data_IF_652580793306
#
_entry.id   IF_652580793306
#
_cell.length_a   1.000
_cell.length_b   1.000
_cell.length_c   1.000
_cell.angle_alpha   90.00
_cell.angle_beta   90.00
_cell.angle_gamma   90.00
#
_symmetry.space_group_name_H-M   'P 1'
#
loop_
_entity.id
_entity.type
_entity.pdbx_description
1 polymer ?
#
# COMPACT_ATOMS: atom_id res chain seq x y z
N UNK A 1 12.81 21.84 30.47
CA UNK A 1 11.64 22.15 31.29
C UNK A 1 11.02 21.03 30.95
N UNK A 2 9.71 20.38 31.75
CA UNK A 2 9.09 19.27 31.03
C UNK A 2 7.60 19.95 31.15
N UNK A 3 6.69 19.20 30.10
CA UNK A 3 5.43 19.57 30.38
C UNK A 3 4.13 17.94 29.62
N UNK A 4 3.22 18.37 30.60
CA UNK A 4 2.39 17.16 30.06
C UNK A 4 1.48 17.73 29.60
N UNK A 5 0.84 17.38 28.39
CA UNK A 5 -0.33 17.81 27.52
C UNK A 5 -1.49 16.95 27.25
N UNK A 6 -2.19 17.04 28.30
CA UNK A 6 -3.62 15.74 27.79
C UNK A 6 -4.64 16.58 26.58
N UNK A 7 -5.12 15.40 25.95
CA UNK A 7 -5.82 15.71 24.93
C UNK A 7 -7.09 15.11 25.00
N UNK A 8 -8.26 15.79 24.48
CA UNK A 8 -9.69 15.22 24.93
C UNK A 8 -10.31 13.60 24.57
N UNK A 9 -9.38 13.06 24.28
CA UNK A 9 -9.20 11.24 23.88
C UNK A 9 -8.43 10.76 25.21
N UNK A 10 -8.36 11.49 25.97
CA UNK A 10 -7.73 11.19 27.48
C UNK A 10 -6.25 10.58 27.21
N UNK A 11 -5.73 10.94 25.75
CA UNK A 11 -4.58 10.60 25.69
C UNK A 11 -3.14 11.82 26.23
N UNK A 12 -2.05 11.46 27.09
CA UNK A 12 -1.26 12.46 27.51
C UNK A 12 -0.16 12.30 26.45
N UNK A 13 0.85 13.28 26.29
CA UNK A 13 1.85 13.27 25.53
C UNK A 13 2.95 14.37 26.41
N UNK A 14 4.00 14.13 26.53
CA UNK A 14 5.28 14.56 27.62
C UNK A 14 6.07 15.73 26.17
N UNK A 15 6.16 17.19 26.62
CA UNK A 15 6.61 17.85 25.98
C UNK A 15 7.87 18.43 26.62
N UNK A 16 9.61 18.42 26.33
CA UNK A 16 10.47 18.69 26.66
C UNK A 16 10.90 19.78 25.95
N UNK A 17 11.11 20.76 26.70
CA UNK A 17 11.58 22.64 26.16
C UNK A 17 13.42 22.18 27.07
N UNK A 18 14.24 22.35 25.89
CA UNK A 18 15.62 22.85 26.31
C UNK A 18 15.42 24.69 26.47
N UNK A 19 16.08 25.24 27.49
CA UNK A 19 15.67 26.37 27.95
C UNK A 19 17.32 26.98 26.83
N UNK A 20 18.59 26.27 26.89
CA UNK A 20 19.19 26.88 26.25
C UNK A 20 19.25 26.94 24.64
N UNK A 21 18.91 25.72 24.40
CA UNK A 21 18.77 25.58 22.79
C UNK A 21 17.12 26.21 22.35
N UNK A 22 16.58 26.72 22.93
CA UNK A 22 15.01 27.36 23.35
C UNK A 22 14.33 26.11 21.98
N UNK A 23 14.31 24.83 21.97
CA UNK A 23 13.95 23.97 20.98
C UNK A 23 12.88 23.01 21.94
N UNK A 24 11.82 22.72 21.38
CA UNK A 24 11.30 21.66 21.68
C UNK A 24 10.98 20.43 21.73
N UNK A 25 10.51 19.17 22.54
CA UNK A 25 10.51 17.83 21.52
C UNK A 25 9.49 17.38 22.36
N UNK A 26 8.55 16.54 21.52
CA UNK A 26 7.55 16.31 21.68
C UNK A 26 7.43 14.67 21.54
N UNK A 27 6.56 13.77 23.07
CA UNK A 27 6.62 12.29 22.48
C UNK A 27 5.94 11.66 21.35
N UNK A 28 4.99 12.82 20.37
CA UNK A 28 4.28 12.75 19.58
C UNK A 28 5.02 12.68 18.27
N UNK A 29 6.32 12.92 18.39
CA UNK A 29 7.14 12.45 17.16
C UNK A 29 6.88 13.48 15.93
N UNK A 30 6.34 13.96 15.78
CA UNK A 30 5.52 14.86 14.77
C UNK A 30 6.06 15.63 13.84
N UNK A 31 7.25 16.31 14.78
CA UNK A 31 8.55 17.30 13.80
C UNK A 31 9.39 16.39 13.61
N UNK A 32 9.90 15.14 14.10
CA UNK A 32 11.08 14.40 13.36
C UNK A 32 10.22 13.41 11.78
N UNK A 33 8.69 12.99 12.35
CA UNK A 33 8.46 12.43 11.49
C UNK A 33 7.66 13.51 10.04
N UNK A 34 7.69 14.28 10.23
CA UNK A 34 6.65 15.12 9.18
C UNK A 34 7.11 16.54 8.98
N UNK A 35 8.43 16.90 9.62
CA UNK A 35 9.27 18.60 9.90
C UNK A 35 8.00 19.58 10.45
N UNK A 36 7.19 19.28 10.92
CA UNK A 36 6.04 20.45 11.30
C UNK A 36 5.60 19.90 12.59
N UNK A 37 6.29 21.45 13.39
CA UNK A 37 5.82 21.08 15.21
C UNK A 37 4.10 20.82 15.12
N UNK A 38 3.97 19.86 16.25
CA UNK A 38 2.54 19.29 16.54
C UNK A 38 1.90 20.62 17.20
N UNK A 39 0.40 19.94 17.64
CA UNK A 39 -0.21 21.12 18.57
C UNK A 39 0.39 20.97 20.15
N UNK A 40 0.64 19.77 20.66
CA UNK A 40 1.26 19.95 21.87
C UNK A 40 2.40 20.86 22.09
N UNK A 41 3.49 21.17 21.45
CA UNK A 41 4.57 21.97 20.87
C UNK A 41 4.33 23.44 21.10
N UNK A 42 3.02 23.26 20.28
CA UNK A 42 2.72 25.05 19.59
C UNK A 42 1.50 25.54 21.22
N UNK A 43 0.95 24.34 21.95
CA UNK A 43 0.46 24.43 23.69
C UNK A 43 1.62 25.32 24.42
N UNK A 44 2.91 24.73 24.18
CA UNK A 44 4.30 24.75 25.46
C UNK A 44 4.78 26.15 24.82
N UNK A 45 5.34 26.40 23.38
CA UNK A 45 5.42 27.48 23.00
C UNK A 45 4.89 28.67 23.57
N UNK A 46 3.71 28.45 23.10
CA UNK A 46 2.37 29.74 23.84
C UNK A 46 2.92 30.24 25.07
N UNK A 47 2.81 28.93 25.75
CA UNK A 47 3.16 29.23 27.30
C UNK A 47 3.97 29.92 28.03
N UNK A 48 4.59 29.70 27.16
CA UNK A 48 6.73 30.07 27.16
C UNK A 48 6.16 31.56 26.41
N UNK A 49 5.53 31.94 25.80
CA UNK A 49 5.29 33.98 25.63
C UNK A 49 6.22 33.85 24.19
N UNK A 50 6.10 32.68 23.34
CA UNK A 50 6.95 32.80 21.89
C UNK A 50 6.11 33.32 21.19
N UNK A 51 6.44 34.46 20.62
CA UNK A 51 5.35 34.85 19.71
C UNK A 51 5.26 34.51 17.83
N UNK A 52 6.77 33.92 17.98
CA UNK A 52 7.03 33.35 16.49
C UNK A 52 7.37 32.17 16.69
N UNK A 53 7.61 31.55 15.74
CA UNK A 53 8.33 29.83 15.37
C UNK A 53 9.47 30.42 16.01
N UNK A 54 10.54 29.32 16.34
CA UNK A 54 11.69 29.21 16.55
C UNK A 54 12.19 29.43 15.24
N UNK A 55 12.69 29.67 14.60
CA UNK A 55 13.95 29.15 13.55
C UNK A 55 14.81 27.60 13.37
N UNK A 56 15.10 27.27 14.52
CA UNK A 56 15.18 25.72 14.14
C UNK A 56 13.96 24.75 14.19
N UNK A 57 12.64 24.85 13.90
CA UNK A 57 11.42 24.26 13.56
C UNK A 57 11.22 24.73 11.72
N UNK A 58 11.62 26.13 11.39
CA UNK A 58 11.83 26.14 10.00
C UNK A 58 12.01 25.51 9.44
N UNK A 59 11.53 24.39 8.93
CA UNK A 59 12.62 23.96 7.45
C UNK A 59 12.49 24.02 6.59
N UNK A 60 13.77 24.33 5.43
CA UNK A 60 13.80 24.91 3.96
C UNK A 60 12.64 24.58 3.32
N UNK A 61 11.98 23.02 3.46
CA UNK A 61 11.15 22.71 2.24
C UNK A 61 9.80 23.16 2.61
N UNK A 62 9.68 24.01 3.78
CA UNK A 62 7.71 24.56 4.29
C UNK A 62 8.19 26.20 3.73
N UNK A 63 9.76 26.39 3.47
CA UNK A 63 9.53 28.14 3.24
C UNK A 63 9.25 27.93 1.54
N UNK A 64 9.19 29.72 0.93
CA UNK A 64 9.09 29.66 -0.33
C UNK A 64 10.50 29.68 -1.34
N UNK A 65 11.36 29.57 -0.94
CA UNK A 65 12.67 28.66 -1.41
C UNK A 65 12.73 28.03 -1.25
N UNK A 66 12.16 26.63 -1.06
CA UNK A 66 11.47 25.24 -0.94
C UNK A 66 12.01 24.59 -2.13
N UNK A 67 11.99 25.40 -3.22
CA UNK A 67 12.91 24.81 -4.85
C UNK A 67 14.37 24.97 -5.06
N UNK A 68 14.83 26.14 -3.86
CA UNK A 68 16.04 26.84 -4.36
C UNK A 68 16.94 26.17 -2.76
N UNK A 69 16.96 24.87 -1.92
CA UNK A 69 17.44 24.21 -1.40
C UNK A 69 17.05 22.58 -0.83
N UNK A 70 17.71 22.31 -1.44
CA UNK A 70 17.35 20.77 -1.79
C UNK A 70 16.99 19.98 -0.47
N UNK A 71 15.45 19.06 -0.70
CA UNK A 71 14.61 18.41 -0.21
C UNK A 71 15.10 18.13 1.42
N UNK A 72 16.46 17.61 0.89
CA UNK A 72 17.08 16.71 2.03
C UNK A 72 18.56 17.20 1.74
N UNK A 73 18.82 17.90 2.75
CA UNK A 73 20.59 17.27 3.54
C UNK A 73 20.67 16.18 4.34
N UNK A 74 20.91 15.39 2.88
CA UNK A 74 21.28 13.80 3.52
C UNK A 74 22.85 14.00 4.65
N UNK A 75 22.52 13.92 5.59
CA UNK A 75 23.29 14.09 6.87
C UNK A 75 23.39 12.37 6.22
N UNK A 76 25.16 12.03 6.42
CA UNK A 76 25.37 10.94 6.32
C UNK A 76 24.92 10.09 7.71
N UNK A 77 24.02 9.83 8.20
CA UNK A 77 23.78 8.59 9.19
C UNK A 77 22.98 7.31 8.42
N UNK A 78 22.73 6.96 7.84
CA UNK A 78 22.11 5.82 7.42
C UNK A 78 23.39 4.49 7.14
N UNK A 79 23.19 3.55 7.57
CA UNK A 79 23.67 2.36 8.54
C UNK A 79 23.85 1.75 6.70
N UNK A 80 25.78 1.23 7.60
CA UNK A 80 26.45 0.42 5.77
C UNK A 80 26.32 -0.79 5.77
N UNK A 81 24.80 -1.08 5.67
CA UNK A 81 24.92 -2.92 5.03
C UNK A 81 24.02 -3.02 3.42
N UNK A 82 23.66 -1.44 2.91
CA UNK A 82 23.07 -1.81 1.25
C UNK A 82 23.63 -1.20 0.35
N UNK A 83 24.90 -1.73 -0.13
CA UNK A 83 26.06 -0.27 -0.74
C UNK A 83 25.64 -0.10 -2.21
N UNK A 84 24.84 -0.80 -2.77
CA UNK A 84 25.03 -0.73 -4.41
C UNK A 84 23.63 -0.05 -4.78
N UNK A 85 21.92 -0.28 -4.14
CA UNK A 85 21.44 0.61 -4.84
C UNK A 85 21.23 1.85 -3.76
N UNK A 86 21.49 1.73 -2.92
CA UNK A 86 21.60 3.14 -1.97
C UNK A 86 22.39 4.44 -2.34
N UNK A 87 23.88 4.05 -3.39
CA UNK A 87 24.49 4.61 -3.73
C UNK A 87 23.75 5.01 -5.14
N UNK A 88 23.24 4.46 -5.61
CA UNK A 88 22.75 5.13 -7.12
C UNK A 88 21.68 5.83 -6.94
N UNK A 89 20.52 5.77 -5.55
CA UNK A 89 19.20 6.36 -4.90
C UNK A 89 20.13 7.67 -4.24
N UNK A 90 21.49 7.74 -4.02
CA UNK A 90 22.34 9.04 -2.88
C UNK A 90 22.95 9.82 -4.10
N UNK A 91 23.48 9.28 -5.27
CA UNK A 91 24.13 10.04 -6.26
C UNK A 91 22.98 10.81 -7.13
N UNK A 92 22.39 9.79 -7.43
CA UNK A 92 20.88 10.97 -8.15
C UNK A 92 20.05 11.62 -6.99
N UNK A 93 20.34 11.55 -6.15
CA UNK A 93 19.40 12.52 -4.98
C UNK A 93 20.33 14.26 -4.54
N UNK A 94 21.78 14.07 -4.73
CA UNK A 94 22.75 14.90 -4.70
C UNK A 94 22.82 15.35 -6.14
N UNK A 95 22.89 14.62 -7.22
CA UNK A 95 22.66 15.64 -8.68
C UNK A 95 21.45 16.54 -8.95
N UNK A 96 20.02 15.60 -8.33
CA UNK A 96 18.78 16.69 -8.52
C UNK A 96 19.27 17.43 -7.27
N UNK A 97 19.84 17.81 -6.39
CA UNK A 97 19.82 18.89 -5.71
C UNK A 97 20.70 19.79 -6.11
N UNK A 98 22.01 19.30 -7.06
CA UNK A 98 22.52 20.58 -7.84
C UNK A 98 22.14 21.30 -8.97
N UNK A 99 21.24 20.24 -9.62
CA UNK A 99 20.48 20.81 -10.75
C UNK A 99 19.42 22.01 -10.14
N UNK A 100 18.80 21.85 -9.31
CA UNK A 100 18.10 22.59 -8.43
C UNK A 100 18.79 23.82 -8.05
N UNK A 101 19.74 23.74 -7.19
CA UNK A 101 20.62 25.07 -6.88
C UNK A 101 20.93 26.12 -8.34
N UNK A 102 21.21 25.07 -9.38
CA UNK A 102 22.09 25.83 -10.37
C UNK A 102 20.75 26.43 -11.20
N UNK A 103 19.70 26.41 -10.88
CA UNK A 103 18.31 26.82 -11.73
C UNK A 103 18.18 28.10 -10.59
N UNK A 104 18.08 27.89 -9.55
CA UNK A 104 17.64 29.26 -8.52
C UNK A 104 18.69 30.07 -8.70
N UNK A 105 20.00 29.76 -8.75
CA UNK A 105 20.90 30.70 -9.11
C UNK A 105 21.35 31.59 -10.58
N UNK A 106 20.84 30.50 -11.53
CA UNK A 106 20.28 31.07 -12.38
C UNK A 106 19.43 31.86 -13.04
N UNK A 107 18.53 31.87 -12.43
CA UNK A 107 16.85 32.71 -11.97
C UNK A 107 16.82 33.83 -12.86
N UNK A 108 17.73 34.85 -11.99
CA UNK A 108 17.84 36.22 -11.92
C UNK A 108 18.25 36.47 -13.16
N UNK A 109 18.86 35.67 -14.18
CA UNK A 109 20.03 36.08 -15.37
C UNK A 109 18.89 34.71 -16.58
N UNK A 110 17.98 35.63 -17.33
CA UNK A 110 18.11 34.80 -18.86
C UNK A 110 19.16 34.45 -19.51
N UNK A 111 20.03 34.73 -19.59
CA UNK A 111 21.53 34.11 -20.25
C UNK A 111 22.04 33.19 -19.91
N UNK A 112 22.37 33.12 -18.49
CA UNK A 112 22.67 32.02 -17.81
C UNK A 112 21.90 30.89 -17.74
N UNK A 113 20.21 31.05 -17.80
CA UNK A 113 19.09 30.04 -17.99
C UNK A 113 19.54 29.49 -19.49
N UNK A 114 19.66 30.36 -20.16
CA UNK A 114 20.20 29.39 -21.68
C UNK A 114 21.48 28.61 -21.88
N UNK A 115 22.56 29.83 -21.22
CA UNK A 115 23.90 28.84 -20.95
C UNK A 115 23.43 27.06 -20.10
N UNK A 116 22.74 27.04 -19.20
CA UNK A 116 22.61 25.72 -18.85
C UNK A 116 21.74 24.87 -19.10
N UNK A 117 20.72 25.44 -19.79
CA UNK A 117 19.61 24.86 -21.04
C UNK A 117 20.53 23.96 -21.93
N UNK A 118 21.47 24.66 -22.44
CA UNK A 118 22.31 24.41 -23.55
C UNK A 118 23.52 22.96 -22.83
N UNK A 119 24.09 23.39 -22.06
CA UNK A 119 25.19 22.10 -21.22
C UNK A 119 23.75 21.15 -21.00
N UNK A 120 22.54 21.41 -19.98
CA UNK A 120 21.97 19.56 -19.92
C UNK A 120 21.69 19.11 -21.03
N UNK A 121 21.24 19.52 -22.23
CA UNK A 121 20.74 19.24 -23.37
C UNK A 121 21.60 18.85 -24.30
N UNK A 122 23.11 19.20 -24.26
CA UNK A 122 24.43 18.36 -24.71
C UNK A 122 24.84 17.30 -24.02
N UNK A 123 24.62 16.99 -22.71
CA UNK A 123 24.82 16.09 -21.81
C UNK A 123 23.94 14.77 -22.63
N UNK A 124 22.91 15.13 -22.56
CA UNK A 124 21.66 14.43 -23.31
C UNK A 124 21.53 13.75 -24.36
N UNK A 125 22.33 14.55 -24.94
CA UNK A 125 22.53 13.66 -26.51
C UNK A 125 23.87 13.19 -26.40
N UNK A 126 24.80 12.87 -25.60
CA UNK A 126 25.45 12.16 -25.45
C UNK A 126 25.47 10.98 -24.97
N UNK A 127 24.30 10.81 -23.62
CA UNK A 127 24.35 9.74 -23.44
C UNK A 127 23.16 9.11 -24.27
N UNK A 128 22.25 9.74 -24.83
CA UNK A 128 21.04 9.02 -26.05
C UNK A 128 22.51 8.33 -27.13
N UNK A 129 23.66 8.76 -27.59
CA UNK A 129 24.51 8.43 -28.51
C UNK A 129 25.26 6.92 -28.05
N UNK A 130 25.24 7.21 -26.87
CA UNK A 130 26.82 6.34 -26.09
C UNK A 130 25.59 4.97 -25.87
N UNK A 131 24.50 5.23 -25.48
CA UNK A 131 22.95 3.58 -25.75
C UNK A 131 23.07 3.36 -27.24
N UNK A 132 23.09 4.13 -28.33
CA UNK A 132 22.58 3.61 -29.61
C UNK A 132 24.22 2.74 -29.88
N UNK A 133 25.78 3.52 -29.75
CA UNK A 133 26.68 2.65 -30.11
C UNK A 133 26.81 1.25 -29.24
N UNK A 134 25.87 0.57 -28.32
CA UNK A 134 26.29 -0.46 -27.61
C UNK A 134 25.21 -1.78 -27.85
N UNK A 135 25.24 -1.45 -29.50
CA UNK A 135 23.87 -2.64 -29.72
C UNK A 135 24.30 -2.84 -31.33
N UNK A 136 26.11 -2.51 -31.67
CA UNK A 136 26.63 -2.61 -33.01
C UNK A 136 27.33 -3.55 -33.54
N UNK A 137 27.44 -4.89 -32.10
CA UNK A 137 28.50 -5.81 -31.96
C UNK A 137 27.73 -7.08 -32.33
N UNK A 138 26.44 -7.51 -33.08
CA UNK A 138 26.08 -8.78 -33.80
C UNK A 138 25.33 -8.76 -34.96
N UNK A 139 26.63 -8.89 -35.88
CA UNK A 139 26.14 -9.47 -37.14
C UNK A 139 25.14 -8.89 -38.14
N UNK A 140 25.68 -8.39 -39.58
CA UNK A 140 24.95 -7.68 -40.43
C UNK A 140 23.51 -8.52 -41.21
N UNK A 141 22.27 -7.89 -40.92
CA UNK A 141 21.04 -8.40 -41.97
C UNK A 141 20.74 -7.00 -42.02
N UNK A 142 20.58 -6.53 -43.40
CA UNK A 142 19.41 -5.10 -43.37
C UNK A 142 18.48 -5.59 -43.42
N UNK A 143 17.85 -5.07 -42.04
CA UNK A 143 16.18 -4.95 -41.75
C UNK A 143 16.20 -3.74 -41.02
N UNK A 144 14.56 -3.39 -41.44
CA UNK A 144 14.06 -2.49 -41.04
C UNK A 144 13.51 -1.93 -39.77
N UNK A 145 13.32 -0.50 -39.62
CA UNK A 145 13.22 0.04 -38.48
C UNK A 145 12.10 -0.68 -37.95
N UNK A 146 12.23 -1.61 -36.59
CA UNK A 146 11.87 -2.36 -35.58
C UNK A 146 11.80 -1.95 -33.88
N UNK A 147 11.09 -0.89 -33.94
CA UNK A 147 10.80 -0.45 -32.41
C UNK A 147 10.82 -1.89 -32.01
N UNK A 148 11.43 -1.62 -30.55
CA UNK A 148 11.35 -2.79 -29.52
C UNK A 148 9.90 -2.59 -29.00
N UNK A 149 9.17 -3.67 -29.49
CA UNK A 149 7.57 -2.97 -28.95
C UNK A 149 7.47 -3.15 -27.57
N UNK A 150 6.67 -2.02 -26.76
CA UNK A 150 6.38 -2.35 -25.63
C UNK A 150 6.06 -3.70 -24.97
N UNK A 151 5.72 -4.62 -25.76
CA UNK A 151 5.15 -5.97 -25.02
C UNK A 151 6.79 -6.44 -24.46
N UNK A 152 7.66 -6.53 -25.03
CA UNK A 152 9.09 -7.12 -24.92
C UNK A 152 9.59 -6.40 -23.46
N UNK A 153 9.62 -5.04 -22.92
CA UNK A 153 9.86 -4.54 -21.92
C UNK A 153 8.83 -4.80 -20.65
N UNK A 154 7.41 -4.76 -21.37
CA UNK A 154 6.78 -5.49 -19.57
C UNK A 154 6.99 -7.01 -19.57
N UNK A 155 6.96 -7.92 -20.59
CA UNK A 155 7.59 -9.08 -20.04
C UNK A 155 9.38 -9.11 -19.62
N UNK A 156 10.08 -8.57 -20.15
CA UNK A 156 11.55 -8.29 -18.91
C UNK A 156 11.27 -8.16 -17.89
N UNK A 157 10.08 -7.55 -17.25
CA UNK A 157 9.64 -6.26 -16.12
C UNK A 157 9.15 -8.03 -15.31
N UNK A 158 8.04 -8.20 -15.58
CA UNK A 158 7.44 -9.08 -15.13
C UNK A 158 8.20 -10.52 -15.12
N UNK A 159 8.45 -10.86 -16.02
CA UNK A 159 8.89 -12.20 -15.89
C UNK A 159 8.39 -13.69 -16.54
N UNK A 160 7.58 -12.91 -17.51
CA UNK A 160 6.55 -13.86 -17.84
C UNK A 160 5.76 -13.34 -19.55
N UNK A 161 5.84 -13.77 -20.17
CA UNK A 161 5.76 -13.91 -21.39
C UNK A 161 3.88 -13.80 -21.35
N UNK A 162 3.67 -12.15 -22.39
CA UNK A 162 2.30 -12.35 -22.59
C UNK A 162 1.62 -13.56 -23.47
N UNK A 163 0.06 -14.25 -22.65
CA UNK A 163 -0.16 -15.00 -23.23
C UNK A 163 -1.00 -14.74 -24.40
N UNK A 164 -1.10 -15.53 -25.74
CA UNK A 164 -1.56 -15.65 -26.87
C UNK A 164 -3.06 -14.75 -27.10
N UNK A 165 -3.97 -15.06 -26.35
CA UNK A 165 -5.14 -15.33 -26.06
C UNK A 165 -5.65 -14.44 -24.51
N UNK A 166 -5.92 -13.83 -24.67
CA UNK A 166 -6.73 -12.72 -23.33
C UNK A 166 -7.81 -12.81 -23.11
N UNK A 167 -8.60 -13.77 -22.86
CA UNK A 167 -10.51 -13.39 -22.40
C UNK A 167 -10.58 -12.49 -21.31
N UNK A 168 -10.51 -11.38 -21.63
CA UNK A 168 -10.73 -10.31 -20.80
C UNK A 168 -12.39 -10.49 -20.47
N UNK A 169 -12.87 -10.74 -19.49
CA UNK A 169 -14.38 -10.77 -19.32
C UNK A 169 -14.61 -9.28 -18.84
N UNK A 170 -15.38 -8.64 -18.75
CA UNK A 170 -16.06 -7.45 -17.84
C UNK A 170 -15.90 -7.88 -16.34
N UNK A 171 -15.05 -7.23 -15.47
CA UNK A 171 -15.44 -7.33 -14.18
C UNK A 171 -16.57 -7.35 -13.61
N UNK A 172 -16.74 -8.68 -12.86
CA UNK A 172 -18.07 -8.84 -12.09
C UNK A 172 -18.80 -7.72 -12.14
N UNK A 173 -19.99 -7.62 -12.34
CA UNK A 173 -20.79 -5.58 -12.14
C UNK A 173 -20.90 -6.26 -10.93
N UNK A 174 -20.47 -4.86 -10.02
CA UNK A 174 -20.42 -4.97 -8.43
C UNK A 174 -21.79 -4.58 -7.92
N UNK A 175 -22.24 -5.02 -7.64
CA UNK A 175 -23.81 -4.86 -6.49
C UNK A 175 -23.32 -3.32 -5.87
N UNK A 176 -23.30 -2.13 -6.62
CA UNK A 176 -23.34 -0.86 -6.07
C UNK A 176 -24.43 -0.59 -4.91
N UNK A 177 -25.46 -0.59 -5.49
CA UNK A 177 -26.60 -0.41 -4.56
C UNK A 177 -26.90 -2.09 -4.06
N UNK A 178 -26.59 -1.91 -2.65
CA UNK A 178 -26.94 -2.76 -2.08
C UNK A 178 -28.13 -3.72 -2.53
N UNK A 179 -28.25 -4.81 -2.37
CA UNK A 179 -28.73 -5.84 -2.96
C UNK A 179 -30.61 -5.72 -3.10
N UNK A 180 -30.43 -4.64 -2.55
CA UNK A 180 -32.70 -4.27 -2.82
C UNK A 180 -32.81 -4.86 -1.21
N UNK A 181 -32.28 -6.38 -0.69
CA UNK A 181 -32.90 -6.76 0.16
C UNK A 181 -32.32 -6.14 1.32
N UNK A 182 -32.95 -6.03 2.32
CA UNK A 182 -33.36 -5.44 3.72
C UNK A 182 -31.98 -5.93 4.14
N UNK A 183 -31.33 -5.61 5.11
CA UNK A 183 -30.18 -6.53 6.27
C UNK A 183 -31.25 -7.01 7.59
N UNK A 184 -31.15 -7.72 7.53
CA UNK A 184 -32.08 -8.82 8.46
C UNK A 184 -31.45 -8.12 9.94
N UNK A 185 -31.89 -7.40 10.84
CA UNK A 185 -31.43 -7.16 12.18
C UNK A 185 -31.00 -8.50 13.02
N UNK A 186 -29.75 -8.36 13.98
CA UNK A 186 -29.48 -9.06 15.19
C UNK A 186 -30.75 -9.71 15.59
N UNK A 187 -31.76 -9.42 16.10
CA UNK A 187 -32.60 -9.73 16.45
C UNK A 187 -33.98 -10.55 15.54
N UNK A 188 -33.97 -9.89 14.13
CA UNK A 188 -34.70 -11.20 13.42
C UNK A 188 -34.21 -12.37 13.04
N UNK A 189 -32.17 -12.03 12.30
CA UNK A 189 -31.45 -13.67 12.42
C UNK A 189 -31.40 -14.44 13.98
N UNK A 190 -31.79 -13.53 14.73
CA UNK A 190 -32.19 -14.50 16.28
C UNK A 190 -33.40 -15.63 16.27
N UNK A 191 -34.71 -14.77 15.44
CA UNK A 191 -35.94 -15.55 15.45
C UNK A 191 -36.00 -16.24 14.87
N UNK A 192 -35.27 -16.44 13.63
CA UNK A 192 -34.81 -17.28 12.08
C UNK A 192 -34.45 -18.52 12.81
N UNK A 193 -33.11 -17.91 13.11
CA UNK A 193 -32.39 -18.92 13.85
C UNK A 193 -33.02 -19.94 14.73
N UNK A 194 -34.08 -19.37 15.87
CA UNK A 194 -34.70 -19.71 17.01
C UNK A 194 -35.91 -20.80 16.36
N UNK A 195 -36.31 -20.68 15.30
CA UNK A 195 -37.16 -21.43 14.57
C UNK A 195 -36.75 -23.21 14.96
N UNK A 196 -37.12 -24.01 15.77
CA UNK A 196 -37.15 -25.21 16.11
C UNK A 196 -37.02 -26.28 14.52
N UNK A 197 -36.12 -26.74 13.88
CA UNK A 197 -36.60 -27.68 12.83
C UNK A 197 -37.52 -28.47 13.07
N UNK A 198 -37.90 -28.76 12.50
CA UNK A 198 -38.84 -30.15 12.64
C UNK A 198 -38.06 -31.24 12.53
N UNK A 199 -37.73 -32.30 13.19
CA UNK A 199 -37.33 -33.62 13.54
C UNK A 199 -37.80 -34.62 12.32
N UNK A 200 -36.78 -34.34 11.12
CA UNK A 200 -37.07 -35.38 10.32
C UNK A 200 -36.23 -36.89 10.53
N UNK A 201 -37.19 -37.51 9.98
CA UNK A 201 -37.20 -39.14 10.39
C UNK A 201 -35.86 -39.45 8.99
N UNK A 202 -35.04 -40.42 10.12
CA UNK A 202 -33.66 -41.01 8.89
C UNK A 202 -33.74 -41.68 8.13
N UNK A 203 -34.95 -42.32 8.30
CA UNK A 203 -35.29 -43.76 7.65
C UNK A 203 -36.06 -43.43 6.37
N UNK A 204 -37.09 -41.95 6.04
CA UNK A 204 -37.96 -41.61 4.96
C UNK A 204 -37.87 -40.79 4.88
N UNK A 205 -36.68 -39.51 5.65
CA UNK A 205 -36.84 -38.60 5.47
C UNK A 205 -38.10 -37.73 5.71
N UNK A 206 -39.40 -37.66 6.17
CA UNK A 206 -40.11 -37.04 6.38
C UNK A 206 -40.26 -36.07 7.82
N UNK A 207 -40.80 -35.19 7.63
CA UNK A 207 -40.93 -34.14 8.80
C UNK A 207 -42.20 -34.59 9.74
N UNK A 208 -42.81 -35.45 9.69
CA UNK A 208 -44.35 -35.72 10.41
C UNK A 208 -44.59 -36.61 11.18
N UNK A 209 -44.15 -36.12 12.10
CA UNK A 209 -44.70 -36.66 13.83
C UNK A 209 -44.10 -37.90 13.91
N UNK A 210 -43.15 -38.47 13.37
CA UNK A 210 -42.36 -40.27 14.04
C UNK A 210 -40.72 -39.81 13.80
N UNK A 211 -39.79 -40.57 14.37
CA UNK A 211 -38.78 -41.05 14.53
C UNK A 211 -38.00 -42.31 13.60
N UNK A 212 -36.78 -42.42 13.18
CA UNK A 212 -36.18 -43.70 12.83
C UNK A 212 -36.35 -44.86 13.90
N UNK A 213 -36.89 -44.73 14.97
CA UNK A 213 -37.16 -46.30 15.35
C UNK A 213 -38.77 -46.64 15.48
N UNK A 214 -39.69 -45.56 15.13
CA UNK A 214 -41.01 -45.35 15.08
C UNK A 214 -41.51 -44.94 13.29
N UNK A 215 -40.37 -45.85 11.98
CA UNK A 215 -40.73 -45.16 10.95
C UNK A 215 -41.58 -46.34 10.38
N UNK A 216 -42.84 -46.14 10.07
CA UNK A 216 -44.15 -47.23 9.23
C UNK A 216 -43.32 -47.31 8.23
N UNK A 217 -42.77 -47.23 7.78
CA UNK A 217 -41.74 -47.38 5.99
C UNK A 217 -40.73 -48.57 6.36
N UNK A 218 -40.35 -47.93 7.79
CA UNK A 218 -39.42 -49.15 7.95
C UNK A 218 -39.66 -50.50 8.42
N UNK A 219 -41.38 -50.43 8.57
CA UNK A 219 -42.01 -51.73 8.93
C UNK A 219 -42.21 -52.28 7.90
N UNK A 220 -42.76 -51.47 6.73
CA UNK A 220 -43.34 -52.02 5.43
C UNK A 220 -41.92 -52.96 4.78
N UNK A 221 -40.82 -52.53 4.55
CA UNK A 221 -39.50 -52.93 3.88
C UNK A 221 -39.18 -54.54 4.43
N UNK A 222 -39.47 -54.66 5.98
CA UNK A 222 -39.44 -56.18 6.48
C UNK A 222 -40.61 -57.04 6.15
N UNK A 223 -41.69 -56.82 5.76
CA UNK A 223 -42.59 -57.48 5.43
C UNK A 223 -42.65 -58.13 3.78
N UNK A 224 -41.84 -57.70 2.59
CA UNK A 224 -41.75 -57.66 1.46
C UNK A 224 -40.57 -58.69 1.60
N UNK A 225 -39.86 -59.11 2.09
CA UNK A 225 -38.58 -60.22 1.64
C UNK A 225 -38.24 -61.24 3.07
N UNK A 226 -38.81 -62.61 2.41
CA UNK A 226 -39.07 -63.36 3.16
C UNK A 226 -37.80 -64.34 1.96
N UNK A 227 -36.47 -64.37 2.68
CA UNK A 227 -35.56 -64.87 2.16
C UNK A 227 -35.25 -65.93 3.17
N UNK A 228 -35.23 -67.72 2.77
CA UNK A 228 -34.42 -68.78 2.96
C UNK A 228 -34.27 -68.99 4.59
N UNK A 229 -34.94 -70.10 5.37
CA UNK A 229 -34.41 -70.74 5.90
C UNK A 229 -33.41 -71.62 5.38
N UNK A 230 -32.05 -71.79 5.74
CA UNK A 230 -31.15 -72.69 5.31
C UNK A 230 -30.65 -73.80 6.65
N UNK A 231 -31.48 -74.83 6.71
CA UNK A 231 -31.26 -76.34 7.00
C UNK A 231 -29.80 -76.48 6.87
N UNK A 232 -28.92 -76.61 8.16
CA UNK A 232 -28.16 -77.39 8.69
C UNK A 232 -28.10 -78.28 9.70
N UNK A 233 -28.37 -79.61 9.31
CA UNK A 233 -28.27 -81.04 10.38
C UNK A 233 -26.66 -81.16 9.98
N UNK A 234 -25.87 -81.29 11.60
CA UNK A 234 -24.79 -82.16 11.18
C UNK A 234 -24.68 -82.78 13.24
N UNK A 235 -24.92 -83.96 13.16
CA UNK A 235 -24.62 -84.49 14.68
C UNK A 235 -24.58 -84.27 16.09
#
# INVERSE_FOLDING_TARGET
MEFIIKETNGKSFTVVHDVVLTTSSCSCKHFELYGWLCRHVFVVLKDLGFNLIPSAYIMPRWTKQALSNPMFHVLDNIDAQCANADDINRLLNKLWSDIHICIGLAEPCVDHLIEFSKIVEAYKIKLLSARTQGDATINGGAVDDMHIGKEHQFESFVGMAAPQEVNIHPPTQSKNKGSGKRLKSAKEKGIEGSKKKRRTCKSCGETTGHNARTCPKKHQTYMSNPTAVNEQIFV
#
